data_IF_011408607203
#
_entry.id   IF_011408607203
#
_cell.length_a   1.000
_cell.length_b   1.000
_cell.length_c   1.000
_cell.angle_alpha   90.00
_cell.angle_beta   90.00
_cell.angle_gamma   90.00
#
_symmetry.space_group_name_H-M   'P 1'
#
loop_
_entity.id
_entity.type
_entity.pdbx_description
1 polymer ?
#
# COMPACT_ATOMS: atom_id res chain seq x y z
N UNK A 1 2.37 -12.47 23.97
CA UNK A 1 4.23 -12.67 24.18
C UNK A 1 4.84 -12.12 23.02
N UNK A 2 4.39 -12.68 21.65
CA UNK A 2 4.79 -12.73 20.45
C UNK A 2 4.54 -11.49 19.56
N UNK A 3 3.85 -10.49 20.12
CA UNK A 3 3.59 -8.76 19.59
C UNK A 3 4.93 -8.39 19.94
N UNK A 4 4.92 -8.06 21.73
CA UNK A 4 6.44 -7.37 22.28
C UNK A 4 7.65 -7.76 21.52
N UNK A 5 7.81 -8.91 20.99
CA UNK A 5 8.76 -9.41 20.79
C UNK A 5 9.56 -9.07 19.14
N UNK A 6 8.09 -9.06 18.38
CA UNK A 6 8.22 -8.04 17.06
C UNK A 6 8.64 -6.70 16.71
N UNK A 7 7.57 -6.28 17.94
CA UNK A 7 7.86 -4.43 17.93
C UNK A 7 9.31 -4.20 18.44
N UNK A 8 9.97 -4.78 19.47
CA UNK A 8 11.08 -4.96 19.90
C UNK A 8 12.22 -4.55 18.33
N UNK A 9 11.51 -6.10 17.69
CA UNK A 9 13.12 -6.42 16.52
C UNK A 9 12.96 -5.06 15.92
N UNK A 10 11.47 -4.96 15.12
CA UNK A 10 11.55 -4.15 14.77
C UNK A 10 12.40 -2.78 14.48
N UNK A 11 13.08 -2.19 16.15
CA UNK A 11 13.70 -0.88 15.96
C UNK A 11 15.17 -1.57 15.77
N UNK A 12 15.71 -2.73 15.56
CA UNK A 12 16.45 -3.06 14.72
C UNK A 12 16.72 -2.92 12.99
N UNK A 13 15.36 -2.51 13.08
CA UNK A 13 15.36 -2.74 11.34
C UNK A 13 15.70 -1.35 10.95
N UNK A 14 17.07 -0.82 9.92
CA UNK A 14 17.36 0.64 9.30
C UNK A 14 16.59 0.39 7.78
N UNK A 15 16.93 1.51 6.90
CA UNK A 15 16.06 2.24 5.71
C UNK A 15 17.02 0.90 4.33
N UNK A 16 18.48 0.21 5.39
CA UNK A 16 18.61 0.11 3.82
C UNK A 16 18.21 -1.98 4.32
N UNK A 17 16.92 -2.25 5.20
CA UNK A 17 16.52 -3.31 5.06
C UNK A 17 14.92 -3.22 4.23
N UNK A 18 14.70 -2.42 4.29
CA UNK A 18 13.41 -2.18 3.39
C UNK A 18 13.41 -2.91 2.14
N UNK A 19 14.25 -2.35 1.56
CA UNK A 19 14.33 -3.15 -0.34
C UNK A 19 14.77 -4.71 0.10
N UNK A 20 14.62 -5.39 1.31
CA UNK A 20 14.78 -7.01 1.22
C UNK A 20 12.83 -7.08 1.54
N UNK A 21 12.43 -6.49 1.92
CA UNK A 21 11.12 -6.47 2.77
C UNK A 21 10.33 -6.59 1.37
N UNK A 22 9.86 -5.53 0.16
CA UNK A 22 9.21 -5.65 -0.93
C UNK A 22 9.32 -6.84 -1.21
N UNK A 23 7.99 -7.24 -1.84
CA UNK A 23 7.70 -8.26 -2.67
C UNK A 23 8.53 -8.30 -4.12
N UNK A 24 9.26 -9.52 -4.68
CA UNK A 24 9.37 -9.73 -5.73
C UNK A 24 8.30 -9.80 -6.62
N UNK A 25 8.73 -9.71 -8.19
CA UNK A 25 7.44 -10.23 -8.42
C UNK A 25 7.31 -11.61 -8.64
N UNK A 26 8.33 -12.51 -8.88
CA UNK A 26 7.64 -14.11 -8.98
C UNK A 26 6.65 -14.18 -7.51
N UNK A 27 6.73 -13.67 -6.23
CA UNK A 27 5.98 -13.46 -5.21
C UNK A 27 4.49 -12.92 -5.30
N UNK A 28 4.29 -11.91 -6.48
CA UNK A 28 2.78 -11.24 -6.53
C UNK A 28 1.85 -12.90 -6.92
N UNK A 29 0.60 -12.97 -6.90
CA UNK A 29 -0.13 -13.51 -8.00
C UNK A 29 -0.14 -13.96 -9.03
N UNK A 30 -0.44 -15.55 -9.48
CA UNK A 30 -0.39 -15.35 -10.77
C UNK A 30 -0.84 -14.71 -11.74
N UNK A 31 -1.87 -14.16 -11.33
CA UNK A 31 -2.88 -12.95 -12.61
C UNK A 31 -1.71 -11.96 -12.92
N UNK A 32 -0.83 -11.40 -11.98
CA UNK A 32 0.57 -10.54 -12.63
C UNK A 32 1.65 -11.03 -13.03
N UNK A 33 1.65 -12.12 -13.04
CA UNK A 33 2.95 -12.76 -13.82
C UNK A 33 3.53 -12.17 -15.74
N UNK A 34 2.06 -11.83 -15.58
CA UNK A 34 2.43 -11.31 -17.23
C UNK A 34 2.67 -9.50 -17.20
N UNK A 35 2.69 -9.24 -15.93
CA UNK A 35 2.46 -7.37 -15.73
C UNK A 35 3.81 -7.42 -15.90
N UNK A 36 4.20 -6.17 -15.68
CA UNK A 36 6.21 -6.11 -15.89
C UNK A 36 6.36 -4.64 -14.63
N UNK A 37 7.20 -4.51 -14.29
CA UNK A 37 7.73 -3.40 -13.35
C UNK A 37 7.72 -2.26 -13.99
N UNK A 38 6.68 -1.49 -13.23
CA UNK A 38 6.54 -0.13 -13.74
C UNK A 38 7.15 1.06 -12.92
N UNK A 39 7.54 0.41 -11.78
CA UNK A 39 7.75 1.47 -10.69
C UNK A 39 8.35 0.52 -9.37
N UNK A 40 9.45 1.02 -8.87
CA UNK A 40 10.64 0.74 -7.60
C UNK A 40 11.37 1.57 -7.03
N UNK A 41 11.92 1.19 -6.20
CA UNK A 41 12.72 2.12 -5.46
C UNK A 41 12.11 2.57 -3.61
N UNK A 42 12.91 3.12 -3.54
CA UNK A 42 12.45 4.02 -2.56
C UNK A 42 11.71 5.61 -2.59
N UNK A 43 10.88 5.63 -1.88
CA UNK A 43 9.52 6.46 -1.40
C UNK A 43 9.69 7.46 -0.42
N UNK A 44 10.39 8.39 -0.32
CA UNK A 44 10.61 9.08 0.66
C UNK A 44 9.94 10.17 0.63
N UNK A 45 9.62 11.01 2.06
CA UNK A 45 8.40 11.86 1.81
C UNK A 45 7.70 12.75 1.08
N UNK A 46 8.90 13.03 0.21
CA UNK A 46 8.99 14.51 -0.57
C UNK A 46 8.52 13.75 -1.88
N UNK A 47 8.91 12.41 -2.05
CA UNK A 47 8.10 11.57 -3.42
C UNK A 47 6.90 11.09 -2.81
N UNK A 48 6.37 11.37 -1.38
CA UNK A 48 5.50 10.78 -1.63
C UNK A 48 4.04 11.66 -1.46
N UNK A 49 4.77 12.72 -0.92
CA UNK A 49 3.95 14.28 -0.90
C UNK A 49 3.42 14.26 -2.68
N UNK A 50 4.62 14.38 -3.60
CA UNK A 50 4.27 15.19 -5.03
C UNK A 50 3.73 14.20 -5.58
N UNK A 51 3.00 12.87 -5.35
CA UNK A 51 2.47 11.48 -5.71
C UNK A 51 1.16 11.52 -4.54
N UNK A 52 1.01 11.97 -3.87
CA UNK A 52 -0.03 11.82 -2.91
C UNK A 52 -1.05 13.31 -3.52
N UNK A 53 -2.13 13.43 -2.29
CA UNK A 53 -3.14 14.11 -2.68
C UNK A 53 -2.82 15.63 -3.03
N UNK A 54 -3.31 16.48 -3.62
CA UNK A 54 -3.25 17.91 -3.35
C UNK A 54 -3.08 18.44 -1.80
N UNK A 55 -1.84 19.20 -1.96
CA UNK A 55 -2.16 19.66 -0.49
C UNK A 55 -1.00 18.68 0.46
N UNK A 56 -0.69 17.64 -0.36
CA UNK A 56 0.31 16.91 0.67
C UNK A 56 1.90 17.28 0.68
N UNK A 57 2.05 17.25 1.78
CA UNK A 57 3.64 17.67 2.10
C UNK A 57 4.53 16.88 2.84
N UNK A 58 5.91 16.79 2.75
CA UNK A 58 6.69 16.51 3.33
C UNK A 58 6.78 16.45 4.92
N UNK A 59 6.55 17.59 5.43
CA UNK A 59 6.64 18.10 6.98
C UNK A 59 5.36 17.35 7.38
N UNK A 60 4.47 17.33 6.77
CA UNK A 60 2.60 16.25 7.21
C UNK A 60 3.43 14.94 7.88
N UNK A 61 4.34 14.21 6.52
CA UNK A 61 4.69 12.70 6.61
C UNK A 61 5.47 12.61 7.67
N UNK A 62 6.60 14.13 8.05
CA UNK A 62 7.37 13.37 8.67
C UNK A 62 6.66 13.66 10.32
N UNK A 63 5.79 14.91 10.35
CA UNK A 63 5.44 15.14 11.78
C UNK A 63 4.57 13.95 12.36
N UNK A 64 3.98 13.26 11.22
CA UNK A 64 3.21 11.46 11.51
C UNK A 64 4.04 10.44 12.27
N UNK A 65 5.48 11.02 11.86
CA UNK A 65 6.61 10.28 12.54
C UNK A 65 6.71 8.86 11.20
N UNK A 66 6.71 9.23 9.98
CA UNK A 66 7.28 8.59 8.65
C UNK A 66 8.39 9.27 8.62
N UNK A 67 9.75 8.15 8.43
CA UNK A 67 10.74 7.95 8.21
C UNK A 67 11.29 8.15 6.56
N UNK A 68 10.30 7.03 5.86
CA UNK A 68 10.87 6.71 4.65
C UNK A 68 10.16 5.33 4.12
N UNK A 69 10.13 4.80 2.70
CA UNK A 69 9.43 3.93 2.65
C UNK A 69 9.88 3.31 1.19
N UNK A 70 9.93 1.66 1.05
CA UNK A 70 10.02 1.75 -0.50
C UNK A 70 8.93 0.48 -0.91
N UNK A 71 8.73 0.72 -2.70
CA UNK A 71 8.09 0.24 -3.23
C UNK A 71 8.45 -0.62 -4.39
N UNK A 72 7.46 -1.65 -4.58
CA UNK A 72 7.54 -2.45 -6.17
C UNK A 72 5.90 -2.17 -6.39
N UNK A 73 5.71 -2.04 -7.88
CA UNK A 73 4.50 -1.90 -8.52
C UNK A 73 4.51 -2.78 -9.79
N UNK A 74 3.93 -3.69 -9.85
CA UNK A 74 3.08 -4.00 -11.19
C UNK A 74 2.32 -2.89 -12.06
N UNK A 75 2.60 -3.46 -13.57
CA UNK A 75 1.80 -2.61 -14.32
C UNK A 75 1.25 -3.51 -15.42
N UNK A 76 0.52 -2.77 -16.46
CA UNK A 76 0.38 -3.78 -17.80
C UNK A 76 1.48 -3.78 -18.61
N UNK A 77 1.81 -4.80 -19.73
CA UNK A 77 2.48 -4.40 -20.69
C UNK A 77 1.64 -4.07 -21.50
N UNK A 78 2.10 -3.66 -23.01
CA UNK A 78 1.56 -2.80 -23.73
C UNK A 78 0.79 -3.36 -25.10
N UNK A 79 0.52 -5.24 -24.86
CA UNK A 79 -0.14 -5.61 -25.65
C UNK A 79 -1.06 -6.13 -24.90
N UNK A 80 -1.35 -6.23 -23.49
CA UNK A 80 -2.87 -6.04 -22.69
C UNK A 80 -3.98 -5.52 -22.54
N UNK A 81 -4.83 -6.01 -22.94
CA UNK A 81 -6.12 -5.19 -23.16
C UNK A 81 -6.75 -4.74 -21.98
N UNK A 82 -7.03 -3.36 -21.67
CA UNK A 82 -7.58 -3.03 -20.33
C UNK A 82 -9.31 -3.38 -20.61
N UNK A 83 -9.92 -4.34 -20.55
CA UNK A 83 -11.41 -4.12 -20.27
C UNK A 83 -11.62 -4.40 -18.84
N UNK A 84 -13.29 -4.11 -18.77
CA UNK A 84 -13.46 -4.41 -17.63
C UNK A 84 -13.54 -5.65 -16.86
N UNK A 85 -13.20 -5.01 -15.32
CA UNK A 85 -12.44 -6.17 -14.34
C UNK A 85 -11.36 -6.76 -14.79
N UNK A 86 -10.36 -6.12 -15.47
CA UNK A 86 -8.89 -6.03 -16.27
C UNK A 86 -8.08 -5.78 -14.42
N UNK A 87 -7.49 -6.80 -13.74
CA UNK A 87 -6.20 -6.46 -12.55
C UNK A 87 -5.47 -5.74 -13.12
N UNK A 88 -5.22 -4.10 -13.74
CA UNK A 88 -4.17 -3.56 -14.53
C UNK A 88 -3.09 -3.06 -13.22
N UNK A 89 -3.23 -3.06 -12.13
CA UNK A 89 -2.22 -2.66 -11.25
C UNK A 89 -1.85 -4.04 -9.91
N UNK A 90 -0.82 -3.99 -9.61
CA UNK A 90 -0.21 -4.60 -7.95
C UNK A 90 0.60 -3.81 -7.58
N UNK A 91 0.77 -3.29 -6.50
CA UNK A 91 1.97 -3.35 -5.48
C UNK A 91 2.41 -3.61 -4.33
N UNK A 92 3.32 -3.57 -3.51
CA UNK A 92 3.79 -3.99 -2.35
C UNK A 92 4.78 -2.87 -2.18
N UNK A 93 4.31 -2.22 -0.92
CA UNK A 93 5.10 -1.19 0.41
C UNK A 93 5.33 -1.23 1.35
N UNK A 94 6.58 -1.25 1.77
CA UNK A 94 6.73 -1.19 3.56
C UNK A 94 7.34 0.38 3.29
N UNK A 95 6.84 0.77 4.48
CA UNK A 95 7.31 1.98 4.99
C UNK A 95 8.36 2.02 6.42
N UNK A 96 8.87 2.72 7.04
CA UNK A 96 9.39 2.91 8.30
C UNK A 96 8.95 4.36 9.26
N UNK A 97 8.80 3.59 10.06
CA UNK A 97 7.97 4.53 10.77
C UNK A 97 9.03 4.60 12.18
N UNK A 98 8.40 6.10 13.29
CA UNK A 98 9.45 6.25 14.33
C UNK A 98 9.00 5.09 15.68
N UNK A 99 7.67 5.02 15.63
CA UNK A 99 6.78 4.53 16.51
C UNK A 99 5.76 3.34 16.00
N UNK A 100 5.65 2.11 16.79
CA UNK A 100 3.77 1.59 16.44
C UNK A 100 3.06 2.00 16.47
N UNK A 101 2.92 3.40 17.15
CA UNK A 101 1.69 4.28 17.76
C UNK A 101 1.75 5.12 16.32
N UNK A 102 2.81 5.68 16.04
CA UNK A 102 2.68 6.48 14.43
C UNK A 102 2.32 5.54 13.52
N UNK A 103 2.73 4.19 13.36
CA UNK A 103 1.72 3.62 12.46
C UNK A 103 0.35 3.59 12.82
N UNK A 104 -0.35 3.32 13.81
CA UNK A 104 -1.92 3.48 13.51
C UNK A 104 -2.25 4.65 13.58
N UNK A 105 -1.53 5.36 14.32
CA UNK A 105 -1.92 7.11 14.17
C UNK A 105 -1.99 7.44 12.27
N UNK A 106 -1.12 7.06 11.39
CA UNK A 106 -0.90 7.11 10.20
C UNK A 106 -2.23 6.47 8.98
N UNK A 107 -2.29 5.27 9.99
CA UNK A 107 -3.41 3.99 9.48
C UNK A 107 -4.79 4.74 9.33
N UNK A 108 -5.13 5.33 10.65
CA UNK A 108 -6.36 5.94 10.84
C UNK A 108 -6.66 7.80 10.66
N UNK A 109 -5.65 8.32 10.46
CA UNK A 109 -5.87 9.40 10.54
C UNK A 109 -5.44 10.56 9.14
N UNK A 110 -3.95 9.92 8.53
CA UNK A 110 -3.74 9.77 7.18
C UNK A 110 -4.59 8.86 6.26
N UNK A 111 -4.17 7.56 6.32
CA UNK A 111 -4.56 6.62 5.19
C UNK A 111 -6.26 6.79 5.22
N UNK A 112 -7.18 6.00 5.99
CA UNK A 112 -8.46 5.91 5.72
C UNK A 112 -9.19 7.50 5.90
N UNK A 113 -8.61 8.71 6.91
CA UNK A 113 -9.26 9.69 7.14
C UNK A 113 -8.99 10.70 5.48
N UNK A 114 -7.71 10.67 5.04
CA UNK A 114 -7.72 11.27 3.77
C UNK A 114 -8.66 11.22 2.76
N UNK A 115 -8.04 10.09 2.30
CA UNK A 115 -9.66 9.06 1.08
C UNK A 115 -10.91 9.49 1.33
N UNK A 116 -11.25 9.70 3.18
CA UNK A 116 -12.89 9.70 3.12
C UNK A 116 -13.27 11.44 3.24
N UNK A 117 -12.22 12.27 3.22
CA UNK A 117 -12.79 13.35 3.80
C UNK A 117 -12.60 14.32 2.01
N UNK A 118 -11.98 13.27 1.36
CA UNK A 118 -11.66 14.13 -0.36
C UNK A 118 -12.40 13.48 -1.13
N UNK A 119 -13.95 12.87 -0.45
CA UNK A 119 -14.78 12.23 -1.43
C UNK A 119 -15.32 13.24 -2.33
N UNK A 120 -15.47 13.39 -3.68
CA UNK A 120 -15.96 14.26 -4.73
C UNK A 120 -14.49 15.36 -4.90
N UNK A 121 -13.56 14.94 -4.81
CA UNK A 121 -12.56 16.02 -5.20
C UNK A 121 -12.07 15.14 -6.21
N UNK A 122 -11.37 16.17 -7.38
CA UNK A 122 -10.11 15.95 -8.01
C UNK A 122 -9.20 15.37 -7.67
N UNK A 123 -8.42 14.10 -7.86
CA UNK A 123 -7.46 13.53 -7.44
C UNK A 123 -6.26 13.55 -8.73
N UNK A 124 -6.44 14.18 -9.84
CA UNK A 124 -5.00 14.36 -10.69
C UNK A 124 -5.42 13.53 -12.08
N UNK A 125 -4.79 13.90 -13.24
CA UNK A 125 -5.85 13.37 -14.66
C UNK A 125 -6.64 13.27 -15.30
N UNK A 126 -7.41 14.18 -14.17
CA UNK A 126 -9.15 14.25 -15.10
C UNK A 126 -9.69 12.96 -14.50
N UNK A 127 -9.29 12.32 -13.21
CA UNK A 127 -10.09 11.98 -12.34
C UNK A 127 -10.65 12.52 -11.08
N UNK A 128 -11.99 12.35 -10.58
CA UNK A 128 -12.39 12.78 -9.20
C UNK A 128 -12.65 11.11 -8.73
N UNK A 129 -12.38 11.31 -7.05
CA UNK A 129 -12.79 10.40 -6.15
C UNK A 129 -13.86 10.44 -6.22
N UNK A 130 -14.84 9.42 -6.53
CA UNK A 130 -16.61 9.28 -6.81
C UNK A 130 -16.79 8.81 -5.18
N UNK A 131 -16.06 7.52 -4.40
CA UNK A 131 -16.64 7.01 -3.53
C UNK A 131 -15.11 6.11 -2.95
N UNK A 132 -15.83 6.51 -1.30
CA UNK A 132 -14.42 5.33 -0.39
C UNK A 132 -15.58 4.30 -0.04
N UNK A 133 -15.16 3.33 0.18
CA UNK A 133 -15.75 1.82 1.42
C UNK A 133 -14.86 1.39 2.10
N UNK A 134 -15.00 1.43 3.21
CA UNK A 134 -14.19 0.62 4.14
C UNK A 134 -14.26 -0.93 4.01
N UNK A 135 -13.14 -1.47 4.46
CA UNK A 135 -13.04 -2.75 4.40
C UNK A 135 -12.46 -3.33 5.40
N UNK A 136 -12.78 -4.63 5.79
CA UNK A 136 -12.38 -5.54 6.86
C UNK A 136 -11.31 -6.69 6.78
N UNK A 137 -10.45 -5.90 6.43
CA UNK A 137 -9.03 -7.57 5.91
C UNK A 137 -8.68 -8.00 7.10
N UNK A 138 -8.49 -9.78 7.05
CA UNK A 138 -8.74 -10.68 7.90
C UNK A 138 -7.33 -11.18 8.05
N UNK A 139 -6.46 -11.89 8.79
CA UNK A 139 -5.49 -13.12 8.11
C UNK A 139 -4.65 -12.27 9.11
N UNK A 140 -4.45 -10.90 9.33
CA UNK A 140 -2.67 -10.34 9.47
C UNK A 140 -2.50 -10.56 10.95
N UNK A 141 -1.61 -10.56 11.46
CA UNK A 141 -0.88 -10.57 12.80
C UNK A 141 -1.41 -9.59 14.17
N UNK A 142 -1.30 -8.08 13.71
CA UNK A 142 -1.46 -7.30 14.32
C UNK A 142 -2.70 -6.69 13.75
N UNK A 143 -2.85 -5.34 13.49
CA UNK A 143 -3.55 -4.00 12.73
C UNK A 143 -3.50 -4.24 11.39
N UNK A 144 -5.24 -4.40 10.78
CA UNK A 144 -4.56 -4.17 9.51
C UNK A 144 -6.52 -3.07 9.11
N UNK A 145 -6.27 -2.34 8.23
CA UNK A 145 -7.23 -1.37 7.31
C UNK A 145 -7.24 -1.68 6.10
N UNK A 146 -8.46 -1.32 5.86
CA UNK A 146 -8.60 -1.76 4.13
C UNK A 146 -9.78 -0.72 3.29
N UNK A 147 -9.83 -0.03 2.34
CA UNK A 147 -10.29 1.19 1.34
C UNK A 147 -10.76 0.06 0.29
N UNK A 148 -11.51 0.37 -0.47
CA UNK A 148 -11.98 0.28 -1.51
C UNK A 148 -12.05 1.54 -2.40
N UNK A 149 -11.39 2.11 -3.35
CA UNK A 149 -11.69 3.30 -3.45
C UNK A 149 -11.81 3.15 -5.07
N UNK A 150 -12.75 4.27 -5.18
CA UNK A 150 -13.14 4.10 -6.79
C UNK A 150 -13.35 5.48 -7.35
N UNK A 151 -12.85 5.39 -8.61
CA UNK A 151 -12.29 6.73 -9.21
C UNK A 151 -13.07 6.82 -10.83
N UNK A 152 -13.07 7.84 -10.85
CA UNK A 152 -14.08 8.32 -12.32
C UNK A 152 -13.68 9.13 -13.12
N UNK A 153 -13.29 9.37 -14.40
CA UNK A 153 -12.93 10.38 -15.45
C UNK A 153 -13.47 9.67 -16.67
N UNK A 154 -13.09 10.53 -17.88
CA UNK A 154 -13.04 10.46 -19.06
C UNK A 154 -12.97 8.93 -19.59
N UNK A 155 -12.27 8.16 -19.42
CA UNK A 155 -12.12 7.24 -19.89
C UNK A 155 -12.56 5.77 -18.95
N UNK A 156 -13.53 6.53 -18.14
CA UNK A 156 -14.84 5.49 -17.40
C UNK A 156 -14.21 5.38 -15.34
N UNK A 157 -14.54 3.89 -14.89
CA UNK A 157 -14.39 3.80 -14.02
C UNK A 157 -13.16 3.10 -13.68
N UNK A 158 -12.50 3.44 -12.80
CA UNK A 158 -11.02 2.59 -12.13
C UNK A 158 -11.17 2.56 -10.44
N UNK A 159 -11.51 1.11 -9.93
CA UNK A 159 -11.01 0.77 -8.34
C UNK A 159 -9.87 0.44 -8.30
N UNK A 160 -9.77 0.88 -6.54
CA UNK A 160 -8.37 0.75 -6.13
C UNK A 160 -8.69 -0.23 -4.66
N UNK A 161 -8.30 -1.52 -4.43
CA UNK A 161 -8.32 -1.86 -3.75
C UNK A 161 -7.20 -2.20 -2.77
N UNK A 162 -7.14 -0.89 -1.69
CA UNK A 162 -6.02 -1.22 -0.79
C UNK A 162 -5.77 -1.68 0.76
N UNK A 163 -4.74 -2.28 0.95
CA UNK A 163 -4.75 -2.64 2.84
C UNK A 163 -3.67 -2.46 3.36
N UNK A 164 -3.61 -1.72 4.26
CA UNK A 164 -2.24 -1.81 5.06
C UNK A 164 -2.85 -2.27 6.04
N UNK A 165 -1.71 -2.78 6.89
CA UNK A 165 -1.13 -3.60 8.04
C UNK A 165 0.08 -3.13 8.78
N UNK A 166 0.03 -3.85 10.39
CA UNK A 166 1.02 -2.96 10.90
C UNK A 166 2.16 -4.32 11.40
N UNK A 167 3.57 -4.20 11.30
CA UNK A 167 4.36 -5.11 11.60
C UNK A 167 5.14 -4.01 12.64
N UNK A 168 5.11 -4.02 14.13
CA UNK A 168 5.88 -2.99 14.97
C UNK A 168 6.03 -1.69 14.39
N UNK A 169 6.87 -0.88 14.45
CA UNK A 169 7.01 0.62 13.50
C UNK A 169 7.15 0.48 11.81
N UNK A 170 6.97 -0.96 11.56
CA UNK A 170 6.89 -1.22 10.00
C UNK A 170 5.38 -0.88 9.63
N UNK A 171 4.82 -0.49 8.83
CA UNK A 171 3.66 -0.25 7.56
C UNK A 171 3.94 -0.98 6.46
N UNK A 172 3.30 -2.36 6.33
CA UNK A 172 3.19 -2.88 5.16
C UNK A 172 1.98 -2.60 4.47
N UNK A 173 2.03 -1.94 2.65
CA UNK A 173 0.68 -1.67 2.48
C UNK A 173 0.79 -2.48 0.56
N UNK A 174 -0.34 -3.06 0.98
CA UNK A 174 -0.71 -4.05 -0.58
C UNK A 174 -1.80 -3.62 -1.56
N UNK A 175 -2.24 -2.74 -3.01
CA UNK A 175 -3.19 -2.93 -3.22
C UNK A 175 -3.10 -3.09 -4.86
N UNK A 176 -4.46 -3.42 -4.98
CA UNK A 176 -4.75 -3.97 -6.71
C UNK A 176 -5.60 -3.14 -7.21
N UNK A 177 -5.39 -2.33 -8.14
CA UNK A 177 -6.07 -1.62 -9.02
C UNK A 177 -6.64 -2.40 -10.19
N UNK A 178 -8.35 -2.63 -10.43
CA UNK A 178 -9.26 -2.94 -11.43
C UNK A 178 -9.68 -2.05 -12.35
N UNK A 179 -9.96 -1.99 -13.85
CA UNK A 179 -10.60 -1.30 -14.55
C UNK A 179 -11.98 -1.60 -14.18
N UNK A 180 -13.48 -0.45 -14.01
CA UNK A 180 -14.02 -0.53 -13.13
C UNK A 180 -14.60 -0.20 -12.17
N UNK A 181 -15.82 -0.97 -11.62
CA UNK A 181 -15.96 -0.81 -10.23
C UNK A 181 -16.49 -1.95 -9.59
N UNK A 182 -14.66 -2.54 -9.37
CA UNK A 182 -14.67 -3.90 -8.70
C UNK A 182 -14.14 -3.70 -7.43
N UNK A 183 -13.99 -4.95 -6.73
CA UNK A 183 -13.47 -4.79 -5.59
C UNK A 183 -12.65 -6.68 -5.77
N UNK A 184 -11.44 -6.10 -4.65
CA UNK A 184 -10.66 -7.52 -4.91
C UNK A 184 -9.53 -7.50 -3.14
N UNK A 185 -10.74 -7.39 -2.08
CA UNK A 185 -10.21 -7.70 -1.13
C UNK A 185 -9.68 -8.94 -0.75
N UNK A 186 -10.47 -9.97 -1.39
CA UNK A 186 -9.56 -11.92 -1.20
C UNK A 186 -8.01 -11.54 -1.58
N UNK A 187 -8.05 -11.22 -3.15
CA UNK A 187 -7.05 -10.89 -3.59
C UNK A 187 -5.63 -10.01 -3.03
N UNK A 188 -6.19 -9.38 -2.49
CA UNK A 188 -5.56 -8.36 -1.70
C UNK A 188 -4.95 -8.16 -0.48
N UNK A 189 -5.57 -9.16 0.34
CA UNK A 189 -5.65 -9.49 1.65
C UNK A 189 -4.30 -11.45 1.57
N UNK A 190 -4.58 -11.54 0.40
CA UNK A 190 -3.22 -12.81 0.35
C UNK A 190 -2.34 -12.52 -0.10
N UNK A 191 -2.13 -10.92 -1.17
CA UNK A 191 -0.87 -10.30 -1.57
C UNK A 191 -0.11 -9.52 -0.13
N UNK A 192 -1.11 -9.15 0.53
CA UNK A 192 -0.93 -8.64 2.11
C UNK A 192 -0.21 -9.58 3.21
N UNK A 193 -0.85 -10.78 3.28
CA UNK A 193 -0.67 -12.22 4.05
C UNK A 193 1.49 -12.17 3.91
N UNK A 194 1.20 -12.18 2.04
CA UNK A 194 2.31 -12.53 1.61
C UNK A 194 3.90 -11.96 1.91
N UNK A 195 3.31 -10.30 1.91
CA UNK A 195 4.18 -9.08 2.24
C UNK A 195 4.28 -8.99 3.89
N UNK A 196 3.41 -9.61 4.82
CA UNK A 196 3.99 -9.69 5.65
C UNK A 196 4.67 -10.67 6.67
N UNK A 197 4.77 -11.90 6.14
CA UNK A 197 5.26 -13.06 6.30
C UNK A 197 6.66 -12.34 5.29
N UNK A 198 6.88 -11.86 4.42
CA UNK A 198 8.50 -11.47 4.06
C UNK A 198 9.30 -10.64 4.87
N UNK A 199 8.44 -9.48 5.43
CA UNK A 199 8.48 -8.45 6.46
C UNK A 199 9.00 -9.10 7.85
N UNK A 200 8.12 -10.33 8.23
CA UNK A 200 8.50 -10.47 9.49
C UNK A 200 9.86 -11.61 9.23
N UNK A 201 10.14 -12.03 7.86
CA UNK A 201 10.92 -13.13 8.13
C UNK A 201 12.66 -12.14 7.90
N UNK A 202 12.44 -11.18 7.26
CA UNK A 202 13.43 -9.93 7.74
C UNK A 202 13.92 -9.34 8.83
N UNK A 203 13.16 -9.30 9.97
CA UNK A 203 13.15 -8.92 10.95
C UNK A 203 13.50 -9.59 12.00
N UNK A 204 13.58 -10.85 11.39
CA UNK A 204 13.94 -12.34 12.42
C UNK A 204 14.90 -12.18 11.71
N UNK A 205 15.79 -12.28 10.57
CA UNK A 205 16.79 -12.34 10.29
C UNK A 205 17.24 -13.15 9.71
N UNK A 206 15.90 -14.00 9.00
CA UNK A 206 15.71 -14.91 8.09
C UNK A 206 15.61 -15.63 6.88
N UNK A 207 16.13 -14.17 6.31
CA UNK A 207 15.80 -13.53 4.73
C UNK A 207 17.65 -14.53 4.36
#
# INVERSE_FOLDING_TARGET
>A
MTSFSIDRATYSVGEAALDLMVLEKAQFPDLFQGHQVVREGSLNNDTLAQNGFEGSTSERFSDAGRVTGVMRELGPTSNMSMSDGFDFMAASVVHLFDSPESVHSWMHDIFLKDFEDRVGESIGQGHQLVSVTRLEPQGFFDEAVGLRVLQGGVDGLISSTVVDFRVGRLLGVVFIGAVGAHERLDQVQQLGQTLEKRMVSVVLGSS
#
